data_IF_693341779916
#
_entry.id   IF_693341779916
#
_cell.length_a   1.000
_cell.length_b   1.000
_cell.length_c   1.000
_cell.angle_alpha   90.00
_cell.angle_beta   90.00
_cell.angle_gamma   90.00
#
_symmetry.space_group_name_H-M   'P 1'
#
loop_
_entity.id
_entity.type
_entity.pdbx_description
1 polymer ?
#
# COMPACT_ATOMS: atom_id res chain seq x y z
N UNK A 1 10.26 -24.72 -19.23
CA UNK A 1 10.26 -23.35 -20.02
C UNK A 1 10.88 -22.38 -18.42
N UNK A 2 11.68 -21.41 -18.48
CA UNK A 2 12.09 -20.72 -17.76
C UNK A 2 11.59 -19.23 -17.51
N UNK A 3 11.14 -18.62 -16.05
CA UNK A 3 10.33 -17.99 -16.26
C UNK A 3 11.11 -16.36 -16.87
N UNK A 4 10.65 -16.01 -17.55
CA UNK A 4 11.32 -14.84 -17.81
C UNK A 4 10.88 -13.57 -17.04
N UNK A 5 11.99 -12.70 -16.41
CA UNK A 5 10.91 -11.84 -15.75
C UNK A 5 10.77 -10.29 -17.36
N UNK A 6 9.39 -10.69 -17.25
CA UNK A 6 8.43 -9.76 -18.14
C UNK A 6 7.99 -8.64 -17.55
N UNK A 7 8.96 -7.54 -17.40
CA UNK A 7 8.82 -5.99 -16.25
C UNK A 7 7.71 -5.70 -16.42
N UNK A 8 7.16 -5.86 -17.96
CA UNK A 8 5.76 -5.51 -18.45
C UNK A 8 4.44 -6.42 -17.80
N UNK A 9 4.74 -7.53 -17.50
CA UNK A 9 3.91 -8.67 -16.45
C UNK A 9 3.37 -7.85 -15.03
N UNK A 10 4.98 -7.54 -14.60
CA UNK A 10 4.55 -6.80 -12.87
C UNK A 10 4.02 -5.53 -13.20
N UNK A 11 4.19 -4.36 -13.73
CA UNK A 11 3.78 -3.20 -13.99
C UNK A 11 2.19 -3.27 -14.18
N UNK A 12 1.70 -4.11 -15.27
CA UNK A 12 0.55 -4.26 -15.46
C UNK A 12 -0.09 -4.63 -14.33
N UNK A 13 -0.21 -5.85 -13.10
CA UNK A 13 -0.25 -6.25 -12.58
C UNK A 13 -0.08 -5.40 -11.50
N UNK A 14 0.77 -4.56 -11.13
CA UNK A 14 0.82 -3.06 -10.07
C UNK A 14 -0.83 -2.25 -10.31
N UNK A 15 -0.80 -2.13 -11.76
CA UNK A 15 -1.84 -0.66 -11.99
C UNK A 15 -2.82 -1.50 -12.08
N UNK A 16 -3.32 -2.62 -12.13
CA UNK A 16 -4.82 -3.42 -11.88
C UNK A 16 -4.98 -3.16 -9.72
N UNK A 17 -3.79 -3.54 -9.43
CA UNK A 17 -3.74 -3.17 -7.77
C UNK A 17 -4.12 -1.76 -7.38
N UNK A 18 -3.40 -1.03 -8.24
CA UNK A 18 -3.47 0.44 -8.00
C UNK A 18 -4.85 1.26 -8.14
N UNK A 19 -5.53 0.71 -10.02
CA UNK A 19 -6.81 1.63 -9.71
C UNK A 19 -7.87 0.12 -8.72
N UNK A 20 -7.92 -0.99 -9.15
CA UNK A 20 -9.26 -1.50 -8.82
C UNK A 20 -8.96 -1.86 -7.12
N UNK A 21 -7.69 -2.10 -6.36
CA UNK A 21 -7.23 -2.39 -5.31
C UNK A 21 -7.28 -3.92 -4.63
N UNK A 22 -6.50 -4.35 -3.78
CA UNK A 22 -6.79 -5.81 -3.50
C UNK A 22 -6.11 -6.09 -2.04
N UNK A 23 -6.78 -7.15 -1.07
CA UNK A 23 -6.76 -7.44 0.10
C UNK A 23 -5.81 -8.65 0.61
N UNK A 24 -4.67 -8.17 1.11
CA UNK A 24 -3.31 -9.47 1.45
C UNK A 24 -3.55 -9.44 2.27
N UNK A 25 -3.69 -10.48 3.00
CA UNK A 25 -3.92 -11.50 3.86
C UNK A 25 -2.86 -12.65 4.56
N UNK A 26 -1.79 -12.31 5.09
CA UNK A 26 -0.67 -13.09 5.04
C UNK A 26 -0.41 -13.40 6.86
N UNK A 27 0.67 -14.27 6.93
CA UNK A 27 0.84 -14.36 8.50
C UNK A 27 2.32 -14.67 8.62
N UNK A 28 2.49 -14.39 9.55
CA UNK A 28 4.23 -13.91 9.43
C UNK A 28 4.28 -15.17 11.18
N UNK A 29 5.43 -16.16 11.53
CA UNK A 29 5.50 -16.69 12.45
C UNK A 29 7.09 -16.58 13.17
N UNK A 30 7.54 -15.82 14.35
CA UNK A 30 8.65 -15.67 14.91
C UNK A 30 8.77 -16.63 15.42
N UNK A 31 9.98 -17.47 15.41
CA UNK A 31 10.82 -18.59 15.96
C UNK A 31 12.16 -18.25 16.92
N UNK A 32 12.17 -19.02 18.05
CA UNK A 32 13.70 -18.67 18.53
C UNK A 32 13.93 -20.00 18.98
N UNK A 33 15.18 -20.50 18.50
CA UNK A 33 15.94 -21.92 18.65
C UNK A 33 14.79 -23.19 18.43
N UNK A 34 13.93 -22.59 17.17
CA UNK A 34 13.08 -24.10 16.80
C UNK A 34 11.51 -24.18 17.50
N UNK A 35 11.69 -23.00 18.42
CA UNK A 35 10.24 -22.86 18.86
C UNK A 35 9.38 -21.89 18.67
N UNK A 36 8.12 -22.26 18.21
CA UNK A 36 7.10 -20.45 17.74
C UNK A 36 6.61 -19.81 19.17
N UNK A 37 7.33 -18.44 19.22
CA UNK A 37 6.73 -18.08 19.92
C UNK A 37 5.65 -16.58 19.45
N UNK A 38 5.95 -16.42 18.60
CA UNK A 38 5.16 -15.20 18.38
C UNK A 38 4.28 -15.40 16.95
N UNK A 39 2.46 -15.06 16.76
CA UNK A 39 2.00 -15.13 15.40
C UNK A 39 1.34 -13.58 15.09
N UNK A 40 1.68 -13.54 13.69
CA UNK A 40 1.28 -12.29 13.47
C UNK A 40 0.41 -12.81 12.09
N UNK A 41 -1.25 -12.36 12.24
CA UNK A 41 -1.91 -12.23 11.50
C UNK A 41 -1.90 -10.97 10.87
N UNK A 42 -1.50 -10.62 9.76
CA UNK A 42 -1.34 -9.25 8.64
C UNK A 42 -2.65 -9.32 7.55
N UNK A 43 -3.44 -8.25 8.01
CA UNK A 43 -4.36 -7.91 6.60
C UNK A 43 -3.92 -6.72 6.21
N UNK A 44 -3.52 -6.41 4.62
CA UNK A 44 -3.21 -4.62 4.10
C UNK A 44 -4.38 -4.67 2.58
N UNK A 45 -4.91 -4.08 3.18
CA UNK A 45 -5.71 -3.45 1.71
C UNK A 45 -4.91 -2.88 1.29
N UNK A 46 -4.70 -2.68 -0.35
CA UNK A 46 -3.43 -1.85 -1.14
C UNK A 46 -4.26 -1.42 -2.41
N UNK A 47 -4.22 0.20 -2.17
CA UNK A 47 -4.89 0.11 -3.94
C UNK A 47 -4.32 1.98 -3.97
N UNK A 48 -4.24 2.15 -5.10
CA UNK A 48 -4.06 3.75 -5.11
C UNK A 48 -4.64 4.59 -4.17
N UNK A 49 -4.06 5.99 -3.82
CA UNK A 49 -4.62 6.80 -2.99
C UNK A 49 -6.31 7.49 -2.99
N UNK A 50 -6.91 7.72 -4.45
CA UNK A 50 -7.99 8.19 -5.06
C UNK A 50 -8.83 6.78 -5.45
N UNK A 51 -8.82 5.23 -5.22
CA UNK A 51 -9.64 4.25 -5.01
C UNK A 51 -9.47 4.44 -3.53
N UNK A 52 -8.50 4.23 -2.70
CA UNK A 52 -8.19 4.12 -1.38
C UNK A 52 -9.51 5.06 -0.40
N UNK A 53 -9.52 6.52 -0.77
CA UNK A 53 -10.44 7.44 -0.19
C UNK A 53 -11.89 7.29 -0.68
N UNK A 54 -12.22 7.01 -2.29
CA UNK A 54 -13.19 6.13 -2.68
C UNK A 54 -13.74 4.83 -2.25
N UNK A 55 -12.70 3.84 -1.61
CA UNK A 55 -13.41 3.10 -0.42
C UNK A 55 -13.64 3.21 1.41
N UNK A 56 -13.42 4.26 1.33
CA UNK A 56 -13.63 5.30 2.73
C UNK A 56 -12.35 4.90 3.89
N UNK A 57 -11.51 4.54 2.79
CA UNK A 57 -10.19 4.20 3.37
C UNK A 57 -9.61 5.64 3.98
N UNK A 58 -9.09 6.00 4.90
CA UNK A 58 -7.82 7.35 5.34
C UNK A 58 -8.67 8.35 4.71
N UNK A 59 -9.77 8.53 5.30
CA UNK A 59 -10.80 9.51 5.10
C UNK A 59 -9.99 10.98 5.90
N UNK A 60 -9.06 10.78 7.18
CA UNK A 60 -9.16 11.54 8.25
C UNK A 60 -7.46 11.65 7.46
N UNK A 61 -6.80 11.35 6.94
CA UNK A 61 -5.62 11.55 6.58
C UNK A 61 -5.34 11.95 5.25
N UNK A 62 -6.36 12.07 4.55
CA UNK A 62 -6.45 12.83 3.40
C UNK A 62 -6.50 14.41 3.56
N UNK A 63 -7.37 14.82 4.61
CA UNK A 63 -7.42 15.84 5.74
C UNK A 63 -6.17 16.41 5.95
N UNK A 64 -5.58 15.58 6.35
CA UNK A 64 -4.63 16.37 7.12
C UNK A 64 -3.41 16.80 6.03
N UNK A 65 -3.31 15.98 4.92
CA UNK A 65 -2.01 16.04 3.96
C UNK A 65 -2.41 16.93 2.73
N UNK A 66 -3.60 17.09 2.73
CA UNK A 66 -4.06 18.34 1.80
C UNK A 66 -4.00 19.60 2.15
N UNK A 67 -3.88 19.89 3.47
CA UNK A 67 -3.29 21.38 4.22
C UNK A 67 -1.61 21.01 4.05
N UNK A 68 -0.75 19.95 4.29
CA UNK A 68 0.65 20.19 3.89
C UNK A 68 1.27 20.80 2.46
N UNK A 69 0.37 19.89 1.92
CA UNK A 69 0.85 20.24 0.35
C UNK A 69 0.13 22.20 -0.19
N UNK A 70 -1.14 22.34 0.53
CA UNK A 70 -1.05 24.12 0.32
C UNK A 70 0.08 24.89 0.71
N UNK A 71 0.77 24.24 1.71
CA UNK A 71 1.82 24.95 2.36
C UNK A 71 3.29 25.21 1.86
N UNK A 72 3.49 23.76 0.91
CA UNK A 72 4.85 24.23 0.17
C UNK A 72 4.55 24.82 -1.43
N UNK A 73 3.18 25.35 -1.66
CA UNK A 73 3.49 26.02 -2.96
C UNK A 73 3.40 27.30 -2.25
N UNK A 74 3.16 27.95 -1.13
CA UNK A 74 3.29 29.35 -0.91
C UNK A 74 4.94 29.94 -0.38
N UNK A 75 5.78 28.38 -0.47
CA UNK A 75 7.31 28.79 -0.13
C UNK A 75 8.29 28.96 -1.22
N UNK A 76 7.52 28.54 -2.68
CA UNK A 76 8.28 29.23 -3.97
C UNK A 76 8.17 30.03 -4.77
N UNK A 77 7.15 31.30 -3.93
CA UNK A 77 6.92 32.34 -4.18
C UNK A 77 7.57 33.74 -3.05
N UNK A 78 8.86 32.97 -2.41
CA UNK A 78 9.21 34.26 -1.34
C UNK A 78 10.89 33.86 -1.82
#
# INVERSE_FOLDING_TARGET
MRPRKDEETLVDVLDVVLRDGAVLRADVIVSVAGIPLVGLKLTAAIAGMETMTEYGFFEEWDVERRQTAVTRRQHKKK
#
